data_IF_532763988502
#
_entry.id   IF_532763988502
#
_cell.length_a   1.000
_cell.length_b   1.000
_cell.length_c   1.000
_cell.angle_alpha   90.00
_cell.angle_beta   90.00
_cell.angle_gamma   90.00
#
_symmetry.space_group_name_H-M   'P 1'
#
loop_
_entity.id
_entity.type
_entity.pdbx_description
1 polymer ?
#
# COMPACT_ATOMS: atom_id res chain seq x y z
N UNK A 1 -2.90 8.92 17.48
CA UNK A 1 -2.47 7.43 18.01
C UNK A 1 -3.14 7.12 19.08
N UNK A 2 -2.87 6.23 19.55
CA UNK A 2 -3.51 5.12 20.52
C UNK A 2 -3.55 5.80 22.07
N UNK A 3 -2.36 6.90 22.24
CA UNK A 3 -1.84 7.27 23.32
C UNK A 3 -2.80 8.66 23.28
N UNK A 4 -2.76 9.43 21.92
CA UNK A 4 -3.07 10.65 22.06
C UNK A 4 -4.98 10.63 22.22
N UNK A 5 -5.72 9.37 22.09
CA UNK A 5 -7.01 8.92 22.20
C UNK A 5 -7.01 8.80 23.91
N UNK A 6 -6.35 8.11 24.39
CA UNK A 6 -5.83 8.32 25.77
C UNK A 6 -6.17 9.54 26.64
N UNK A 7 -5.39 10.54 25.97
CA UNK A 7 -5.56 11.88 26.90
C UNK A 7 -6.42 13.02 26.21
N UNK A 8 -7.57 12.33 25.59
CA UNK A 8 -8.24 13.56 24.83
C UNK A 8 -7.60 14.34 24.16
N UNK A 9 -6.56 14.09 23.38
CA UNK A 9 -6.12 14.88 22.43
C UNK A 9 -6.63 15.01 21.40
N UNK A 10 -6.12 15.99 20.38
CA UNK A 10 -7.09 15.43 18.48
C UNK A 10 -5.94 14.31 18.02
N UNK A 11 -6.23 12.92 17.97
CA UNK A 11 -5.29 12.15 16.72
C UNK A 11 -5.55 12.49 15.38
N UNK A 12 -4.29 12.45 15.08
CA UNK A 12 -4.64 12.18 13.74
C UNK A 12 -5.27 10.81 12.95
N UNK A 13 -5.75 10.44 12.15
CA UNK A 13 -6.54 9.76 11.86
C UNK A 13 -5.37 8.43 10.87
N UNK A 14 -5.24 7.13 11.58
CA UNK A 14 -4.43 6.76 10.43
C UNK A 14 -5.39 5.66 9.37
N UNK A 15 -4.22 6.33 8.30
CA UNK A 15 -4.91 5.67 6.96
C UNK A 15 -4.70 4.66 6.73
N UNK A 16 -5.12 3.49 7.04
CA UNK A 16 -4.57 2.15 6.68
C UNK A 16 -4.33 1.83 5.18
N UNK A 17 -4.55 2.73 4.24
CA UNK A 17 -4.77 2.38 2.89
C UNK A 17 -3.66 2.99 2.43
N UNK A 18 -2.80 3.50 3.22
CA UNK A 18 -1.36 3.99 2.98
C UNK A 18 -0.02 3.14 4.24
N UNK A 19 -0.49 2.42 4.54
CA UNK A 19 0.21 0.87 4.98
C UNK A 19 0.85 0.41 4.37
N UNK A 20 2.24 0.27 4.40
CA UNK A 20 3.09 -0.56 3.66
C UNK A 20 2.66 -2.25 3.94
N UNK A 21 2.84 -3.01 3.47
CA UNK A 21 3.08 -4.77 3.53
C UNK A 21 4.29 -5.60 3.02
N UNK A 22 5.01 -6.21 3.56
CA UNK A 22 5.96 -7.23 3.01
C UNK A 22 6.33 -8.81 3.78
N UNK A 23 6.61 -9.27 2.65
CA UNK A 23 6.67 -10.51 2.78
C UNK A 23 8.40 -10.68 2.50
N UNK A 24 8.89 -11.27 3.64
CA UNK A 24 10.58 -11.25 3.49
C UNK A 24 10.83 -12.71 3.13
N UNK A 25 10.06 -13.19 1.80
CA UNK A 25 10.29 -14.17 1.55
C UNK A 25 11.45 -13.95 0.27
N UNK A 26 12.30 -15.15 -0.55
CA UNK A 26 12.72 -14.84 -1.83
C UNK A 26 12.07 -15.14 -2.64
N UNK A 27 11.95 -14.44 -3.85
CA UNK A 27 12.11 -13.30 -3.90
C UNK A 27 10.81 -11.98 -2.54
N UNK A 28 11.23 -11.24 -2.43
CA UNK A 28 10.48 -10.40 -1.43
C UNK A 28 9.16 -10.14 -1.73
N UNK A 29 8.12 -9.78 -1.34
CA UNK A 29 7.04 -9.31 -1.80
C UNK A 29 6.54 -8.15 -1.30
N UNK A 30 6.13 -6.74 -1.91
CA UNK A 30 5.90 -5.77 -1.29
C UNK A 30 4.73 -5.33 -1.74
N UNK A 31 3.93 -4.84 -1.30
CA UNK A 31 2.52 -4.04 -1.41
C UNK A 31 1.80 -3.10 -0.26
N UNK A 32 1.15 -2.19 -0.85
CA UNK A 32 0.86 -0.78 -0.11
C UNK A 32 -0.57 -0.27 -1.12
N UNK A 33 -1.62 -0.09 -0.51
CA UNK A 33 -2.94 0.51 -1.04
C UNK A 33 -3.61 -0.76 -1.33
N UNK A 34 -4.46 -0.23 -2.32
CA UNK A 34 -5.69 -1.12 -3.41
C UNK A 34 -5.19 -2.01 -3.87
N UNK A 35 -5.86 -3.45 -4.61
CA UNK A 35 -5.45 -4.36 -5.34
C UNK A 35 -6.30 -3.50 -6.77
N UNK A 36 -6.28 -3.68 -8.00
CA UNK A 36 -7.12 -3.68 -8.66
C UNK A 36 -8.10 -3.98 -9.11
N UNK A 37 -9.05 -5.39 -8.71
CA UNK A 37 -10.15 -5.43 -8.35
C UNK A 37 -10.76 -4.59 -7.22
N UNK A 38 -10.43 -4.45 -6.09
CA UNK A 38 -10.57 -3.18 -5.21
C UNK A 38 -10.86 -2.26 -6.00
N UNK A 39 -9.65 -1.66 -6.59
CA UNK A 39 -10.01 -0.19 -6.94
C UNK A 39 -11.02 -0.35 -7.83
N UNK A 40 -11.02 -0.94 -8.89
CA UNK A 40 -12.41 -1.22 -10.00
C UNK A 40 -13.42 -1.33 -8.91
N UNK A 41 -13.78 -1.70 -8.29
CA UNK A 41 -15.22 -2.30 -7.21
C UNK A 41 -15.26 -0.89 -6.56
N UNK A 42 -14.50 0.31 -6.50
CA UNK A 42 -14.48 1.22 -5.74
C UNK A 42 -15.05 2.48 -6.83
N UNK A 43 -15.12 1.81 -8.44
CA UNK A 43 -15.60 2.68 -9.47
C UNK A 43 -14.69 3.47 -9.94
N UNK A 44 -13.01 3.20 -9.86
CA UNK A 44 -11.97 4.13 -10.11
C UNK A 44 -11.36 3.49 -11.66
N UNK A 45 -10.89 4.69 -12.48
CA UNK A 45 -10.35 4.33 -13.27
C UNK A 45 -8.65 3.71 -13.10
N UNK A 46 -8.85 2.59 -13.54
CA UNK A 46 -7.27 2.49 -13.27
C UNK A 46 -6.68 1.77 -14.19
N UNK A 47 -5.19 2.54 -14.56
CA UNK A 47 -4.35 2.21 -15.49
C UNK A 47 -3.13 0.68 -14.76
N UNK A 48 -3.07 -0.18 -15.21
CA UNK A 48 -2.00 -1.44 -14.65
C UNK A 48 -0.52 -1.23 -15.96
N UNK A 49 0.10 -0.95 -15.12
CA UNK A 49 1.69 -1.22 -16.13
C UNK A 49 2.56 -2.36 -14.57
N UNK A 50 3.45 -3.01 -15.76
CA UNK A 50 3.80 -4.28 -15.68
C UNK A 50 5.76 -4.26 -15.93
N UNK A 51 6.46 -4.41 -14.90
CA UNK A 51 7.59 -4.08 -15.23
C UNK A 51 8.31 -5.00 -15.06
N UNK A 52 9.18 -6.17 -15.34
CA UNK A 52 9.77 -7.38 -14.64
C UNK A 52 10.74 -6.96 -14.50
N UNK A 53 11.84 -6.93 -13.49
CA UNK A 53 13.19 -6.66 -12.28
C UNK A 53 14.04 -7.08 -13.24
N UNK A 54 14.41 -8.44 -14.37
CA UNK A 54 15.11 -8.06 -14.78
C UNK A 54 15.50 -7.42 -15.94
N UNK A 55 14.58 -6.63 -16.36
CA UNK A 55 14.47 -5.50 -17.55
C UNK A 55 15.01 -3.97 -16.85
N UNK A 56 15.13 -3.82 -15.63
CA UNK A 56 15.28 -2.27 -14.93
C UNK A 56 16.57 -2.70 -14.59
N UNK A 57 17.43 -3.52 -14.26
CA UNK A 57 18.99 -4.24 -13.72
C UNK A 57 19.62 -4.15 -14.79
N UNK A 58 19.46 -3.63 -16.29
CA UNK A 58 20.15 -3.72 -17.35
C UNK A 58 20.19 -2.23 -17.98
N UNK A 59 19.71 -1.05 -17.25
CA UNK A 59 20.05 0.13 -18.21
C UNK A 59 20.47 0.66 -17.25
#
# INVERSE_FOLDING_TARGET
>A
MAVDHMFEGNPIPVNYNMMPKCIYSQPEIASIGLNIEQAKAEGMKVKVLKYHLKQLVKQ
#
